data_IF_884897170945
#
_entry.id   IF_884897170945
#
_cell.length_a   1.000
_cell.length_b   1.000
_cell.length_c   1.000
_cell.angle_alpha   90.00
_cell.angle_beta   90.00
_cell.angle_gamma   90.00
#
_symmetry.space_group_name_H-M   'P 1'
#
loop_
_entity.id
_entity.type
_entity.pdbx_description
1 polymer ?
#
# COMPACT_ATOMS: atom_id res chain seq x y z
N UNK A 1 2.75 17.28 -28.00
CA UNK A 1 2.27 15.81 -27.67
C UNK A 1 2.91 15.25 -26.46
N UNK A 2 2.28 14.88 -24.98
CA UNK A 2 3.41 14.26 -24.25
C UNK A 2 2.66 12.71 -24.18
N UNK A 3 3.95 11.99 -24.10
CA UNK A 3 3.34 10.60 -23.69
C UNK A 3 4.56 9.32 -23.07
N UNK A 4 4.35 8.09 -23.02
CA UNK A 4 5.28 7.23 -22.75
C UNK A 4 5.77 6.72 -23.87
N UNK A 5 7.00 6.45 -23.35
CA UNK A 5 7.75 5.67 -24.57
C UNK A 5 7.31 4.68 -25.43
N UNK A 6 6.31 3.63 -24.97
CA UNK A 6 5.66 3.15 -25.72
C UNK A 6 4.43 3.76 -26.67
N UNK A 7 4.02 4.97 -26.61
CA UNK A 7 3.20 5.68 -27.65
C UNK A 7 4.03 6.54 -28.51
N UNK A 8 5.14 6.58 -28.57
CA UNK A 8 6.46 7.24 -29.61
C UNK A 8 5.83 6.88 -31.12
N UNK A 9 5.53 5.39 -31.53
CA UNK A 9 5.22 5.34 -32.62
C UNK A 9 3.52 5.95 -32.85
N UNK A 10 2.84 5.80 -31.47
CA UNK A 10 1.19 6.75 -32.57
C UNK A 10 1.24 8.29 -32.29
N UNK A 11 2.28 8.65 -31.60
CA UNK A 11 2.74 10.25 -31.52
C UNK A 11 3.26 10.31 -33.21
N UNK A 12 4.29 9.92 -33.72
CA UNK A 12 4.85 9.42 -35.04
C UNK A 12 3.88 9.97 -36.12
N UNK A 13 3.01 8.71 -36.19
CA UNK A 13 1.84 8.76 -36.82
C UNK A 13 0.55 10.02 -37.11
N UNK A 14 0.28 10.47 -35.70
CA UNK A 14 -0.17 12.08 -35.55
C UNK A 14 0.61 12.96 -36.36
N UNK A 15 1.94 13.23 -36.17
CA UNK A 15 2.53 13.92 -36.59
C UNK A 15 2.89 13.81 -38.22
N UNK A 16 2.72 12.72 -38.75
CA UNK A 16 2.94 12.35 -40.70
C UNK A 16 1.47 12.80 -40.96
N UNK A 17 0.26 12.15 -40.20
CA UNK A 17 -1.06 13.06 -40.78
C UNK A 17 -0.91 14.57 -40.48
N UNK A 18 -0.47 15.60 -40.06
CA UNK A 18 -0.28 16.89 -39.54
C UNK A 18 0.33 17.71 -41.14
N UNK A 19 1.24 16.77 -41.26
CA UNK A 19 2.09 16.87 -42.83
C UNK A 19 1.36 16.50 -43.50
N UNK A 20 0.50 15.67 -44.13
CA UNK A 20 -0.15 15.24 -45.03
C UNK A 20 -1.60 16.32 -45.12
N UNK A 21 -2.09 16.76 -44.00
CA UNK A 21 -3.23 18.01 -43.69
C UNK A 21 -2.65 19.52 -44.01
N UNK A 22 -1.10 19.53 -44.41
CA UNK A 22 -0.65 20.73 -44.70
C UNK A 22 -0.41 21.41 -43.49
N UNK A 23 -0.59 20.66 -42.15
CA UNK A 23 -0.73 21.31 -40.56
C UNK A 23 0.72 21.22 -40.28
N UNK A 24 1.13 22.27 -39.42
CA UNK A 24 2.66 22.38 -38.87
C UNK A 24 2.68 21.31 -37.76
N UNK A 25 3.22 20.42 -37.88
CA UNK A 25 3.51 18.93 -36.89
C UNK A 25 3.99 19.17 -35.87
N UNK A 26 3.33 18.36 -34.82
CA UNK A 26 3.86 18.88 -33.45
C UNK A 26 5.19 18.53 -33.02
N UNK A 27 5.43 19.57 -32.09
CA UNK A 27 6.47 18.65 -30.99
C UNK A 27 5.91 17.03 -30.20
N UNK A 28 6.57 16.43 -29.87
CA UNK A 28 6.53 15.17 -28.93
C UNK A 28 7.72 14.82 -28.79
N UNK A 29 7.38 15.19 -27.00
CA UNK A 29 7.90 14.53 -25.86
C UNK A 29 7.36 13.33 -25.28
N UNK A 30 8.51 11.95 -24.92
CA UNK A 30 7.95 10.71 -24.71
C UNK A 30 9.53 10.58 -23.24
N UNK A 31 8.33 10.01 -22.06
CA UNK A 31 8.83 9.72 -20.70
C UNK A 31 9.12 8.23 -20.72
N UNK A 32 10.05 7.94 -19.78
CA UNK A 32 9.91 6.23 -19.39
C UNK A 32 8.53 6.14 -19.35
N UNK A 33 8.77 4.37 -18.44
CA UNK A 33 7.58 4.07 -18.47
C UNK A 33 7.69 3.69 -16.62
N UNK A 34 7.00 4.19 -16.03
CA UNK A 34 7.03 3.65 -15.07
C UNK A 34 6.26 2.09 -14.25
N UNK A 35 6.68 1.05 -14.05
CA UNK A 35 5.89 -0.13 -13.51
C UNK A 35 5.52 0.18 -12.23
N UNK A 36 4.12 -0.53 -12.30
CA UNK A 36 3.31 -0.25 -10.95
C UNK A 36 4.16 -0.74 -9.58
N UNK A 37 3.35 -1.30 -8.01
CA UNK A 37 4.04 -1.50 -7.38
C UNK A 37 4.16 -3.17 -7.35
N UNK A 38 4.08 -3.75 -8.69
CA UNK A 38 3.97 -5.30 -8.90
C UNK A 38 5.38 -5.24 -9.31
N UNK A 39 6.22 -4.04 -9.91
CA UNK A 39 7.54 -4.17 -10.53
C UNK A 39 7.28 -4.91 -12.20
N UNK A 40 6.38 -5.11 -12.53
CA UNK A 40 6.37 -6.25 -13.27
C UNK A 40 6.09 -4.97 -14.97
N UNK A 41 4.44 -4.95 -14.37
CA UNK A 41 3.60 -4.14 -15.62
C UNK A 41 3.40 -2.88 -15.39
N UNK A 42 3.67 -1.88 -16.60
CA UNK A 42 3.35 -0.35 -16.34
C UNK A 42 1.94 -0.09 -14.87
N UNK A 43 2.57 1.09 -14.38
CA UNK A 43 1.54 1.54 -13.56
C UNK A 43 0.30 1.66 -14.15
N UNK A 44 -0.75 0.94 -13.77
CA UNK A 44 -2.12 1.05 -14.25
C UNK A 44 -3.52 0.72 -13.11
N UNK A 45 -4.50 1.77 -13.34
CA UNK A 45 -5.54 1.35 -12.43
C UNK A 45 -6.04 0.16 -12.43
N UNK A 46 -6.19 -0.70 -14.29
CA UNK A 46 -6.78 -1.37 -14.50
C UNK A 46 -6.12 -2.63 -14.28
N UNK A 47 -4.86 -2.63 -13.54
CA UNK A 47 -4.24 -3.75 -13.29
C UNK A 47 -3.90 -3.64 -11.69
N UNK A 48 -4.56 -2.52 -11.03
CA UNK A 48 -4.61 -2.84 -9.64
C UNK A 48 -2.85 -2.50 -8.92
N UNK A 49 -1.76 -1.92 -9.72
CA UNK A 49 -0.68 -1.79 -9.34
C UNK A 49 -0.33 -0.44 -9.48
N UNK A 50 -1.33 0.60 -9.07
CA UNK A 50 -1.36 1.67 -9.14
C UNK A 50 -1.08 2.14 -7.83
N UNK A 51 -0.47 3.65 -7.36
CA UNK A 51 -0.71 4.46 -5.98
C UNK A 51 -1.52 5.66 -6.85
N UNK A 52 -2.34 5.62 -6.21
CA UNK A 52 -3.38 6.77 -6.65
C UNK A 52 -3.30 8.30 -5.77
N UNK A 53 -3.06 9.50 -6.42
CA UNK A 53 -3.00 10.72 -6.39
C UNK A 53 -3.65 11.13 -4.59
N UNK A 54 -5.22 10.45 -5.13
CA UNK A 54 -5.94 11.28 -3.87
C UNK A 54 -5.85 9.45 -2.78
N UNK A 55 -4.84 8.23 -2.87
CA UNK A 55 -5.20 7.70 -2.04
C UNK A 55 -4.54 8.62 -1.00
N UNK A 56 -4.92 7.70 0.41
CA UNK A 56 -4.59 8.21 1.91
C UNK A 56 -3.33 8.18 2.03
N UNK A 57 -2.61 9.13 2.54
CA UNK A 57 -1.16 8.81 2.88
C UNK A 57 -0.73 7.80 3.38
N UNK A 58 -1.35 6.98 4.29
CA UNK A 58 -0.58 5.50 4.55
C UNK A 58 -1.14 4.62 3.71
N UNK A 59 -1.59 5.04 2.66
CA UNK A 59 -1.54 4.02 1.88
C UNK A 59 -0.71 4.11 0.71
N UNK A 60 -0.54 5.32 0.69
CA UNK A 60 0.42 5.55 -0.38
C UNK A 60 2.13 5.23 0.18
N UNK A 61 2.40 5.44 1.60
CA UNK A 61 3.41 5.05 1.74
C UNK A 61 3.75 3.66 1.84
N UNK A 62 2.38 2.94 1.98
CA UNK A 62 2.52 1.35 2.56
C UNK A 62 2.71 0.87 1.25
N UNK A 63 2.24 1.08 -0.02
CA UNK A 63 2.34 0.73 -0.93
C UNK A 63 3.39 1.04 -1.52
N UNK A 64 4.23 2.39 -1.74
CA UNK A 64 5.04 3.01 -1.95
C UNK A 64 6.25 1.62 -1.22
N UNK A 65 6.45 1.24 0.09
CA UNK A 65 7.07 0.19 0.28
C UNK A 65 7.07 -1.00 -0.16
N UNK A 66 6.00 -1.56 -0.62
CA UNK A 66 5.88 -2.55 -1.21
C UNK A 66 6.71 -2.96 -2.39
N UNK A 67 7.04 -2.12 -3.47
CA UNK A 67 8.07 -2.01 -4.34
C UNK A 67 8.73 -3.00 -4.50
N UNK A 68 9.50 -3.47 -4.96
CA UNK A 68 10.85 -4.40 -5.01
C UNK A 68 12.43 -3.62 -5.16
N UNK A 69 13.11 -4.13 -4.25
CA UNK A 69 14.28 -3.20 -4.27
C UNK A 69 14.90 -2.71 -5.37
N UNK A 70 14.99 -3.28 -6.42
CA UNK A 70 15.17 -2.89 -7.61
C UNK A 70 14.74 -1.89 -8.51
N UNK A 71 13.05 -1.65 -7.97
CA UNK A 71 12.91 -0.33 -8.42
C UNK A 71 12.85 1.06 -7.68
N UNK A 72 13.91 0.94 -6.73
CA UNK A 72 13.96 1.93 -5.82
C UNK A 72 14.64 3.35 -6.65
N UNK A 73 15.55 2.94 -7.07
CA UNK A 73 15.84 4.03 -7.85
C UNK A 73 15.29 4.92 -9.02
N UNK A 74 14.43 3.96 -9.73
CA UNK A 74 14.12 4.52 -10.67
C UNK A 74 12.58 5.08 -10.02
N UNK A 75 11.59 4.94 -9.11
CA UNK A 75 11.02 5.31 -8.49
C UNK A 75 11.02 6.78 -7.94
N UNK A 76 12.39 6.99 -7.32
CA UNK A 76 12.83 8.02 -6.78
C UNK A 76 13.09 9.61 -7.99
N UNK A 77 13.71 8.67 -9.01
CA UNK A 77 13.84 9.60 -10.68
C UNK A 77 12.41 10.05 -11.23
N UNK A 78 11.53 9.07 -11.04
CA UNK A 78 10.19 9.19 -11.57
C UNK A 78 8.78 9.40 -11.17
N UNK A 79 8.81 8.71 -9.89
CA UNK A 79 7.68 9.08 -8.72
C UNK A 79 7.59 9.91 -7.68
N UNK A 80 9.12 10.25 -7.18
CA UNK A 80 9.05 11.28 -6.52
C UNK A 80 10.03 12.42 -6.76
N UNK A 81 9.97 12.51 -8.21
CA UNK A 81 10.63 13.68 -8.28
C UNK A 81 11.94 14.52 -8.08
N UNK A 82 12.93 13.73 -6.85
CA UNK A 82 14.20 13.65 -6.77
C UNK A 82 15.30 14.04 -7.55
N UNK A 83 16.09 14.91 -6.71
CA UNK A 83 17.19 15.59 -7.54
C UNK A 83 18.31 14.85 -7.91
N UNK A 84 19.01 15.05 -8.78
CA UNK A 84 19.84 13.43 -9.19
C UNK A 84 21.08 13.41 -7.79
N UNK A 85 21.08 14.18 -6.88
CA UNK A 85 22.19 13.92 -5.74
C UNK A 85 21.39 12.76 -5.05
N UNK A 86 20.23 13.12 -4.37
CA UNK A 86 19.28 12.25 -4.14
C UNK A 86 19.26 11.02 -4.44
N UNK A 87 19.40 10.67 -5.59
CA UNK A 87 18.96 9.91 -6.70
C UNK A 87 20.61 9.05 -6.73
N UNK A 88 21.49 9.40 -6.54
CA UNK A 88 22.94 9.26 -6.66
C UNK A 88 23.23 8.49 -5.10
N UNK A 89 22.23 9.43 -3.92
CA UNK A 89 23.09 8.68 -2.64
C UNK A 89 22.21 7.63 -2.70
N UNK A 90 20.74 7.26 -3.06
CA UNK A 90 20.07 5.89 -3.25
C UNK A 90 20.92 4.72 -3.62
N UNK A 91 21.39 5.00 -5.20
CA UNK A 91 22.43 4.25 -5.76
C UNK A 91 23.64 3.30 -4.88
N UNK A 92 24.42 4.56 -4.51
CA UNK A 92 25.67 4.09 -3.72
C UNK A 92 25.31 3.46 -2.22
N UNK A 93 23.75 4.19 -1.82
CA UNK A 93 23.27 3.16 -0.48
C UNK A 93 23.05 1.58 -0.95
N UNK A 94 22.26 1.19 -1.78
CA UNK A 94 22.05 0.29 -2.42
C UNK A 94 22.78 -0.56 -2.92
N UNK A 95 23.98 -0.43 -3.58
CA UNK A 95 24.96 -0.71 -3.91
C UNK A 95 25.85 -1.62 -2.47
N UNK A 96 25.66 -1.05 -1.03
CA UNK A 96 26.15 -1.32 -0.08
C UNK A 96 25.57 -2.26 0.67
N UNK A 97 26.17 -3.57 0.39
CA UNK A 97 25.29 -4.54 0.99
C UNK A 97 24.40 -4.62 3.11
N UNK A 98 25.78 -3.45 3.52
CA UNK A 98 25.66 -3.42 4.93
C UNK A 98 24.65 -2.48 5.21
N UNK A 99 24.10 -1.97 4.04
CA UNK A 99 22.50 -1.30 4.49
C UNK A 99 21.48 -1.92 3.83
N UNK A 100 20.65 -1.33 4.81
CA UNK A 100 19.41 -2.56 4.69
C UNK A 100 18.74 -1.43 3.47
N UNK A 101 17.60 -2.37 2.52
CA UNK A 101 17.14 -1.26 1.45
C UNK A 101 15.98 -0.80 1.47
N UNK A 102 15.48 -1.51 3.02
CA UNK A 102 14.35 -0.79 3.60
C UNK A 102 14.41 0.41 4.08
N UNK A 103 15.90 0.97 4.41
CA UNK A 103 15.84 2.23 4.74
C UNK A 103 15.75 3.40 3.86
N UNK A 104 16.00 2.79 3.08
CA UNK A 104 15.89 3.52 1.35
C UNK A 104 14.63 3.52 0.84
N UNK A 105 14.15 2.27 0.69
CA UNK A 105 12.27 2.73 0.27
C UNK A 105 11.96 3.43 1.42
N UNK A 106 11.77 3.66 2.69
CA UNK A 106 11.38 4.76 3.85
C UNK A 106 11.32 5.93 3.06
N UNK A 107 12.52 6.29 3.00
CA UNK A 107 12.79 7.94 2.16
C UNK A 107 12.01 7.93 1.49
N UNK A 108 11.89 7.11 0.20
CA UNK A 108 11.09 7.25 -0.85
C UNK A 108 10.26 7.30 -0.55
N UNK A 109 9.43 6.45 0.04
CA UNK A 109 7.76 6.38 0.51
C UNK A 109 7.26 7.83 0.94
N UNK A 110 8.32 8.38 2.27
CA UNK A 110 8.23 9.54 2.76
C UNK A 110 8.36 10.74 1.36
N UNK A 111 9.16 10.59 0.22
CA UNK A 111 9.26 11.78 -0.72
C UNK A 111 8.04 11.20 -1.28
N UNK A 112 7.70 10.38 -1.63
CA UNK A 112 6.38 10.21 -2.39
C UNK A 112 5.01 11.09 -1.82
N UNK A 113 4.70 11.09 -1.04
CA UNK A 113 4.10 10.98 0.19
C UNK A 113 4.04 12.66 0.19
N UNK A 114 5.67 13.38 0.53
CA UNK A 114 5.46 14.89 0.96
C UNK A 114 5.19 15.82 -0.44
N UNK A 115 5.58 14.96 -1.83
CA UNK A 115 5.36 15.40 -3.06
C UNK A 115 3.65 15.98 -3.43
N UNK A 116 2.88 15.00 -2.83
CA UNK A 116 1.23 15.25 -2.93
C UNK A 116 0.49 15.45 -1.93
N UNK A 117 1.47 15.88 -1.15
CA UNK A 117 0.62 16.20 0.87
C UNK A 117 1.70 17.53 1.25
N UNK A 118 2.55 16.75 2.48
CA UNK A 118 3.82 17.61 2.59
C UNK A 118 4.11 16.57 3.92
N UNK A 119 5.45 17.27 4.47
CA UNK A 119 6.55 16.60 5.04
C UNK A 119 5.86 16.46 6.72
N UNK A 120 5.15 16.90 7.31
CA UNK A 120 4.49 16.51 8.47
C UNK A 120 3.43 15.28 8.00
N UNK A 121 2.60 15.20 6.96
CA UNK A 121 1.79 14.26 6.92
C UNK A 121 2.80 12.84 6.23
N UNK A 122 3.67 13.44 5.89
CA UNK A 122 4.20 12.20 5.36
C UNK A 122 5.12 11.45 6.46
N UNK A 123 5.53 12.08 7.44
CA UNK A 123 6.38 11.88 9.05
C UNK A 123 4.87 11.31 9.73
N UNK A 124 4.10 11.52 9.34
CA UNK A 124 2.57 10.91 10.36
C UNK A 124 1.98 9.23 9.38
N UNK A 125 1.93 9.56 8.31
CA UNK A 125 1.98 7.95 7.36
C UNK A 125 3.23 7.21 8.18
N UNK A 126 4.51 7.68 8.28
CA UNK A 126 5.22 6.71 8.28
C UNK A 126 5.37 6.06 9.56
N UNK A 127 4.54 6.80 11.21
CA UNK A 127 4.67 6.76 12.38
C UNK A 127 3.45 5.76 12.41
N UNK A 128 2.14 5.96 11.95
CA UNK A 128 1.10 5.19 11.55
C UNK A 128 1.90 3.59 11.03
N UNK A 129 2.17 3.92 9.96
CA UNK A 129 3.14 2.16 9.01
C UNK A 129 3.32 1.89 10.37
N UNK A 130 4.77 2.58 11.13
CA UNK A 130 5.35 1.98 12.16
C UNK A 130 4.44 1.06 13.60
N UNK A 131 3.63 1.72 13.73
CA UNK A 131 2.70 1.30 14.99
C UNK A 131 1.95 0.25 14.64
N UNK A 132 1.41 0.15 13.20
CA UNK A 132 0.21 -1.05 12.74
C UNK A 132 1.08 -1.77 12.56
N UNK A 133 1.97 -1.37 11.20
CA UNK A 133 2.71 -2.97 10.32
C UNK A 133 3.58 -3.71 10.99
N UNK A 134 4.58 -2.54 11.81
CA UNK A 134 5.89 -2.95 12.76
C UNK A 134 6.21 -3.32 14.12
N UNK A 135 5.24 -2.20 14.67
CA UNK A 135 4.93 -2.36 15.86
C UNK A 135 3.58 -3.35 16.45
N UNK A 136 2.89 -4.16 15.88
CA UNK A 136 1.86 -4.98 16.08
C UNK A 136 0.74 -4.03 16.58
N UNK A 137 0.68 -3.03 16.40
CA UNK A 137 -0.24 -1.72 17.00
C UNK A 137 -2.03 -2.00 16.50
N UNK A 138 -2.02 -1.69 17.02
CA UNK A 138 -4.15 -1.32 16.85
C UNK A 138 -4.49 -0.40 15.56
N UNK A 139 -5.22 -0.55 14.63
CA UNK A 139 -5.35 0.73 14.01
C UNK A 139 -6.29 1.47 14.73
N UNK A 140 -6.23 3.25 14.24
CA UNK A 140 -6.54 4.07 14.99
C UNK A 140 -8.16 4.36 14.30
N UNK A 141 -8.43 3.27 13.24
CA UNK A 141 -9.73 3.33 12.62
C UNK A 141 -10.41 1.48 12.35
N UNK A 142 -10.90 0.98 13.49
CA UNK A 142 -11.34 -0.40 13.12
C UNK A 142 -12.57 -0.50 13.38
N UNK A 143 -13.25 -1.15 12.27
CA UNK A 143 -14.62 -1.52 12.32
C UNK A 143 -15.48 -1.80 13.99
N UNK A 144 -16.35 -1.16 14.24
CA UNK A 144 -16.86 -1.42 15.38
C UNK A 144 -18.18 -2.71 15.35
N UNK A 145 -18.29 -3.54 16.16
CA UNK A 145 -19.30 -4.57 16.22
C UNK A 145 -19.91 -5.00 17.31
N UNK A 146 -20.81 -4.33 17.93
CA UNK A 146 -21.87 -4.62 18.76
C UNK A 146 -22.23 -5.83 19.14
N UNK A 147 -21.95 -6.06 20.62
CA UNK A 147 -22.39 -7.28 21.00
C UNK A 147 -23.30 -7.60 22.21
N UNK A 148 -23.97 -7.87 22.02
CA UNK A 148 -25.58 -7.96 22.91
C UNK A 148 -25.18 -9.03 24.20
N UNK A 149 -25.32 -10.05 23.58
CA UNK A 149 -24.80 -11.71 24.40
C UNK A 149 -23.43 -12.08 24.28
N UNK A 150 -22.85 -13.51 24.63
CA UNK A 150 -22.07 -14.05 24.57
C UNK A 150 -22.06 -14.84 23.02
N UNK A 151 -21.49 -14.83 22.42
CA UNK A 151 -21.55 -15.75 21.60
C UNK A 151 -19.72 -16.44 20.60
N UNK A 152 -19.94 -17.25 19.93
CA UNK A 152 -18.74 -17.34 19.49
C UNK A 152 -18.22 -16.84 18.73
N UNK A 153 -16.30 -17.05 19.06
CA UNK A 153 -16.06 -15.89 18.53
C UNK A 153 -15.37 -16.11 16.59
N UNK A 154 -16.28 -17.55 16.14
CA UNK A 154 -16.53 -18.00 14.90
C UNK A 154 -17.51 -17.06 14.26
N UNK A 155 -18.19 -17.12 15.23
CA UNK A 155 -19.78 -16.11 14.69
C UNK A 155 -19.69 -14.59 14.34
N UNK A 156 -19.27 -14.12 15.33
CA UNK A 156 -18.15 -12.66 15.67
C UNK A 156 -17.96 -12.21 14.36
N UNK A 157 -16.63 -13.22 14.03
CA UNK A 157 -16.00 -12.66 12.79
C UNK A 157 -16.61 -12.75 11.58
N UNK A 158 -17.94 -13.74 11.53
CA UNK A 158 -18.62 -13.81 10.23
C UNK A 158 -19.43 -12.64 10.38
N UNK A 159 -20.05 -12.23 11.01
CA UNK A 159 -21.24 -11.41 11.20
C UNK A 159 -20.70 -10.17 11.00
N UNK A 160 -19.76 -9.75 11.59
CA UNK A 160 -19.14 -8.22 11.57
C UNK A 160 -18.43 -8.28 9.77
N UNK A 161 -18.39 -9.30 9.04
CA UNK A 161 -18.11 -9.33 7.74
C UNK A 161 -16.65 -9.20 7.57
N UNK A 162 -15.61 -9.46 8.74
CA UNK A 162 -14.32 -9.81 8.58
C UNK A 162 -13.86 -10.80 7.56
N UNK A 163 -14.17 -12.32 7.99
CA UNK A 163 -14.28 -13.14 6.75
C UNK A 163 -15.61 -13.71 5.78
N UNK A 164 -15.37 -13.85 4.89
CA UNK A 164 -16.33 -14.30 3.72
C UNK A 164 -17.35 -15.61 4.19
N UNK A 165 -16.75 -16.41 4.72
CA UNK A 165 -17.41 -17.67 5.79
C UNK A 165 -17.33 -18.55 7.32
N UNK A 166 -17.90 -18.98 7.71
CA UNK A 166 -17.63 -19.45 8.57
C UNK A 166 -16.41 -20.89 9.39
N UNK A 167 -16.23 -21.70 7.79
CA UNK A 167 -15.21 -21.99 7.50
C UNK A 167 -14.04 -21.82 7.53
N UNK A 168 -13.70 -21.07 7.21
CA UNK A 168 -12.22 -19.54 6.55
C UNK A 168 -12.39 -19.40 8.47
N UNK A 169 -13.21 -18.45 9.40
CA UNK A 169 -12.87 -18.55 10.69
C UNK A 169 -12.78 -19.19 11.18
N UNK A 170 -12.91 -20.44 11.30
CA UNK A 170 -12.29 -21.71 11.70
C UNK A 170 -10.96 -22.28 11.56
N UNK A 171 -10.76 -21.93 10.02
CA UNK A 171 -8.98 -22.44 10.22
C UNK A 171 -8.38 -21.78 10.28
N UNK A 172 -8.59 -20.09 10.14
CA UNK A 172 -7.75 -19.48 11.27
C UNK A 172 -7.40 -19.20 12.61
N UNK A 173 -8.48 -19.36 13.38
CA UNK A 173 -8.87 -19.97 14.40
C UNK A 173 -7.57 -21.09 14.95
N UNK A 174 -8.15 -22.46 14.02
CA UNK A 174 -7.33 -23.39 14.51
C UNK A 174 -5.21 -23.19 14.20
N UNK A 175 -5.22 -21.94 13.37
CA UNK A 175 -3.77 -21.99 13.16
C UNK A 175 -3.26 -20.76 13.69
N UNK A 176 -3.78 -20.28 14.74
CA UNK A 176 -3.35 -19.03 15.60
C UNK A 176 -2.99 -17.69 15.32
N UNK A 177 -4.13 -18.11 14.19
CA UNK A 177 -4.27 -16.27 13.17
C UNK A 177 -5.04 -15.18 13.74
N UNK A 178 -6.13 -15.94 14.84
CA UNK A 178 -6.86 -15.16 15.58
C UNK A 178 -6.18 -14.79 17.37
N UNK A 179 -6.39 -13.38 17.47
CA UNK A 179 -6.22 -13.30 18.65
C UNK A 179 -7.35 -12.23 19.55
N UNK A 180 -7.71 -12.10 20.71
CA UNK A 180 -8.28 -11.60 21.10
C UNK A 180 -7.39 -10.91 22.34
N UNK A 181 -7.63 -8.98 23.17
CA UNK A 181 -6.50 -8.69 23.27
C UNK A 181 -5.21 -8.94 23.32
N UNK A 182 -4.67 -9.75 22.42
CA UNK A 182 -3.17 -9.88 21.92
C UNK A 182 -3.10 -11.28 22.01
N UNK A 183 -4.05 -12.25 23.12
CA UNK A 183 -3.83 -13.23 23.47
C UNK A 183 -4.35 -14.19 22.09
N UNK A 184 -3.64 -15.19 21.75
CA UNK A 184 -3.88 -16.35 20.62
C UNK A 184 -5.02 -17.23 21.10
N UNK A 185 -5.92 -16.85 20.33
CA UNK A 185 -7.29 -18.19 20.43
C UNK A 185 -7.02 -18.96 19.46
N UNK A 186 -6.75 -20.69 20.11
CA UNK A 186 -6.57 -21.78 19.15
C UNK A 186 -7.81 -23.10 19.15
N UNK A 187 -8.73 -22.61 19.86
CA UNK A 187 -10.28 -23.42 20.46
C UNK A 187 -11.13 -22.58 19.25
N UNK A 188 -11.77 -23.38 18.45
CA UNK A 188 -12.56 -22.90 17.63
C UNK A 188 -14.42 -22.56 18.40
N UNK A 189 -14.67 -23.47 19.49
CA UNK A 189 -15.10 -23.25 20.41
C UNK A 189 -15.34 -21.64 21.58
N UNK A 190 -14.23 -21.54 21.52
CA UNK A 190 -13.94 -20.01 22.54
C UNK A 190 -14.93 -18.98 22.10
N UNK A 191 -15.84 -18.57 23.51
CA UNK A 191 -16.83 -17.60 23.12
C UNK A 191 -16.07 -16.28 23.46
N UNK A 192 -16.80 -14.86 23.53
CA UNK A 192 -16.40 -13.65 23.62
C UNK A 192 -17.54 -12.93 24.33
N UNK A 193 -17.73 -12.25 25.76
CA UNK A 193 -18.92 -11.80 26.32
C UNK A 193 -18.86 -10.17 26.21
N UNK A 194 -19.81 -9.73 25.46
CA UNK A 194 -19.81 -8.33 25.89
C UNK A 194 -19.01 -8.07 27.39
N UNK A 195 -17.76 -6.82 27.77
CA UNK A 195 -17.18 -6.54 28.59
C UNK A 195 -16.35 -5.88 28.22
N UNK A 196 -17.39 -4.18 27.55
CA UNK A 196 -16.69 -3.49 27.05
C UNK A 196 -15.64 -3.22 25.90
N UNK A 197 -14.52 -2.64 26.03
CA UNK A 197 -13.86 -2.80 24.48
C UNK A 197 -13.01 -4.08 24.58
N UNK A 198 -13.46 -4.62 23.37
CA UNK A 198 -12.09 -5.72 23.05
C UNK A 198 -11.99 -5.82 21.84
N UNK A 199 -10.18 -6.23 21.50
CA UNK A 199 -9.78 -6.22 20.21
C UNK A 199 -9.79 -7.52 19.77
N UNK A 200 -10.33 -7.85 18.38
CA UNK A 200 -10.11 -8.89 17.93
C UNK A 200 -9.34 -8.69 16.65
N UNK A 201 -7.86 -9.09 16.89
CA UNK A 201 -7.43 -9.37 15.50
C UNK A 201 -7.41 -10.91 14.59
N UNK A 202 -7.57 -10.80 13.18
CA UNK A 202 -7.82 -11.86 12.64
C UNK A 202 -6.93 -11.75 11.37
N UNK A 203 -5.62 -12.53 11.56
CA UNK A 203 -4.53 -12.70 10.33
C UNK A 203 -3.73 -11.41 10.91
N UNK A 204 -2.84 -10.95 9.81
CA UNK A 204 -2.06 -10.00 9.56
C UNK A 204 -2.68 -8.57 9.59
N UNK A 205 -3.62 -8.25 9.06
CA UNK A 205 -3.77 -6.70 8.86
C UNK A 205 -5.11 -6.61 9.31
N UNK A 206 -6.42 -7.52 9.55
CA UNK A 206 -7.61 -7.43 9.83
C UNK A 206 -8.44 -7.37 11.34
N UNK A 207 -9.00 -6.46 11.74
CA UNK A 207 -8.88 -6.09 13.23
C UNK A 207 -10.63 -5.89 13.42
N UNK A 208 -11.23 -6.04 14.49
CA UNK A 208 -12.27 -5.73 14.96
C UNK A 208 -12.81 -5.17 16.46
N UNK A 209 -13.34 -3.78 16.30
CA UNK A 209 -13.32 -3.55 17.58
C UNK A 209 -14.77 -4.16 18.07
N UNK A 210 -14.92 -5.14 19.24
CA UNK A 210 -16.20 -5.26 19.92
C UNK A 210 -16.84 -4.67 21.25
N UNK A 211 -17.74 -3.98 20.62
CA UNK A 211 -18.21 -3.22 21.95
C UNK A 211 -19.47 -3.94 22.13
N UNK A 212 -20.20 -3.63 23.53
CA UNK A 212 -20.99 -4.00 24.42
C UNK A 212 -22.17 -3.17 23.60
#
# INVERSE_FOLDING_TARGET
ELGGTDQKFNLLVGRDLQKANRQNPQCIITLPLLEGTDGIDKMSKSYGNDIGLHDKPEDMYGKTLSISDDMIVKWFTLAADADETVVKSAESRLADSSINPMEVKRELARAVVELYYDAETASQAEQHFNTIVVGKGTPDDIPEFSLNEEDLIVNVIFDAGILQSKGEARRMIKQGAVKLDGESITDIQATIAPSGEQILKVGKRRFLKVIE
#
